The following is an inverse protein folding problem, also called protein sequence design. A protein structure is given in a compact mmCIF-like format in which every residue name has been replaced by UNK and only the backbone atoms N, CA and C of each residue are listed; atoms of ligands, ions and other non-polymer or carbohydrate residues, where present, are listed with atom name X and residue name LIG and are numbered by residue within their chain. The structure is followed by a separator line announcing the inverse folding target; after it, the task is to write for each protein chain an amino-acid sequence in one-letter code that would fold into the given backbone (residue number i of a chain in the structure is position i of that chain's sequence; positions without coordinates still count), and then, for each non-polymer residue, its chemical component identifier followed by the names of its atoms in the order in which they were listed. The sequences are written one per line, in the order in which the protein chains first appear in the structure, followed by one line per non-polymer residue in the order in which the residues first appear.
data_IF_631239537677
#
_entry.id   IF_631239537677
#
_cell.length_a   1.000
_cell.length_b   1.000
_cell.length_c   1.000
_cell.angle_alpha   90.00
_cell.angle_beta   90.00
_cell.angle_gamma   90.00
#
_symmetry.space_group_name_H-M   'P 1'
#
loop_
_entity.id
_entity.type
_entity.pdbx_description
1 polymer ?
#
# COMPACT_ATOMS: atom_id res chain seq x y z
N UNK A 1 -15.17 -29.23 3.96
CA UNK A 1 -14.12 -27.75 3.71
C UNK A 1 -13.25 -28.25 2.22
N UNK A 2 -13.88 -28.87 1.38
CA UNK A 2 -13.46 -29.34 0.49
C UNK A 2 -13.76 -28.66 -0.87
N UNK A 3 -14.96 -28.36 -0.84
CA UNK A 3 -15.91 -27.98 -2.02
C UNK A 3 -16.37 -26.66 -2.42
N UNK A 4 -14.54 -25.73 -2.31
CA UNK A 4 -15.02 -24.38 -2.72
C UNK A 4 -13.34 -24.04 -3.24
N UNK A 5 -12.54 -24.75 -3.51
CA UNK A 5 -11.57 -24.87 -3.98
C UNK A 5 -11.43 -24.75 -5.84
N UNK A 6 -12.90 -25.17 -6.37
CA UNK A 6 -12.83 -24.98 -7.69
C UNK A 6 -13.52 -23.81 -8.29
N UNK A 7 -14.20 -23.41 -7.12
CA UNK A 7 -15.14 -22.10 -7.73
C UNK A 7 -14.42 -20.50 -7.42
N UNK A 8 -13.00 -20.99 -7.00
CA UNK A 8 -11.82 -19.62 -6.62
C UNK A 8 -10.97 -19.41 -8.35
N UNK A 9 -11.44 -17.99 -8.38
CA UNK A 9 -10.91 -17.61 -10.07
C UNK A 9 -9.39 -17.68 -10.20
N UNK A 10 -8.52 -17.04 -8.76
CA UNK A 10 -7.29 -17.45 -8.62
C UNK A 10 -6.23 -18.55 -9.19
N UNK A 11 -7.51 -19.91 -8.69
CA UNK A 11 -7.37 -21.41 -8.89
C UNK A 11 -7.91 -22.25 -10.19
N UNK A 12 -8.44 -21.34 -11.01
CA UNK A 12 -9.00 -21.52 -12.20
C UNK A 12 -7.85 -21.70 -13.61
N UNK A 13 -7.97 -22.69 -13.81
CA UNK A 13 -7.13 -23.07 -15.26
C UNK A 13 -6.54 -21.41 -15.95
N UNK A 14 -5.57 -21.32 -16.60
CA UNK A 14 -4.66 -20.44 -17.01
C UNK A 14 -5.99 -20.51 -18.57
N UNK A 15 -5.73 -19.16 -18.85
CA UNK A 15 -6.35 -19.13 -20.53
C UNK A 15 -5.82 -19.85 -21.81
N UNK A 16 -4.31 -20.07 -21.50
CA UNK A 16 -3.32 -20.66 -22.24
C UNK A 16 -2.85 -21.96 -22.03
N UNK A 17 -2.36 -22.48 -22.85
CA UNK A 17 -1.80 -23.63 -22.93
C UNK A 17 -0.34 -24.02 -23.65
N UNK A 18 -0.30 -25.24 -23.22
CA UNK A 18 1.19 -25.57 -23.72
C UNK A 18 2.56 -24.67 -23.92
N UNK A 19 2.25 -23.38 -22.53
CA UNK A 19 2.98 -22.68 -21.99
C UNK A 19 4.91 -22.73 -21.77
N UNK A 20 5.00 -24.36 -22.45
CA UNK A 20 6.18 -24.78 -22.18
C UNK A 20 6.97 -24.45 -23.52
N UNK A 21 5.97 -24.27 -24.75
CA UNK A 21 6.34 -24.62 -26.46
C UNK A 21 6.48 -23.57 -26.80
N UNK A 22 6.14 -22.41 -25.98
CA UNK A 22 5.92 -20.92 -26.35
C UNK A 22 7.68 -19.97 -26.72
N UNK A 23 7.81 -19.35 -27.69
CA UNK A 23 9.18 -18.77 -27.39
C UNK A 23 8.92 -17.83 -26.39
N UNK A 24 9.75 -17.06 -26.20
CA UNK A 24 9.81 -15.73 -25.50
C UNK A 24 9.33 -14.92 -25.99
N UNK A 25 9.30 -14.36 -27.64
CA UNK A 25 8.40 -13.39 -27.42
C UNK A 25 6.81 -13.54 -27.48
N UNK A 26 6.66 -14.81 -27.72
CA UNK A 26 4.90 -14.98 -27.60
C UNK A 26 4.85 -15.17 -25.80
N UNK A 27 5.68 -15.67 -25.10
CA UNK A 27 5.70 -15.50 -23.69
C UNK A 27 5.39 -14.35 -23.05
N UNK A 28 6.35 -13.40 -23.19
CA UNK A 28 6.43 -11.59 -23.24
C UNK A 28 5.15 -11.06 -23.74
N UNK A 29 4.53 -11.57 -25.22
CA UNK A 29 3.39 -10.43 -25.47
C UNK A 29 2.39 -11.06 -24.32
N UNK A 30 2.17 -12.09 -24.45
CA UNK A 30 0.75 -12.75 -23.80
C UNK A 30 0.36 -12.58 -21.85
N UNK A 31 1.70 -12.30 -21.31
CA UNK A 31 1.43 -12.04 -20.29
C UNK A 31 1.61 -10.58 -19.65
N UNK A 32 2.06 -9.39 -21.11
CA UNK A 32 1.69 -8.40 -21.44
C UNK A 32 0.22 -8.25 -21.73
N UNK A 33 -0.41 -8.77 -22.36
CA UNK A 33 -2.02 -9.00 -22.86
C UNK A 33 -2.62 -8.90 -21.23
N UNK A 34 -2.58 -10.15 -20.36
CA UNK A 34 -2.88 -10.62 -19.73
C UNK A 34 -2.76 -9.33 -18.34
N UNK A 35 -1.40 -8.87 -18.27
CA UNK A 35 -1.35 -7.71 -17.51
C UNK A 35 -2.27 -5.75 -17.47
N UNK A 36 -2.27 -5.99 -19.06
CA UNK A 36 -3.48 -4.83 -19.47
C UNK A 36 -4.77 -5.06 -19.31
N UNK A 37 -5.28 -6.07 -18.54
CA UNK A 37 -6.56 -6.55 -18.10
C UNK A 37 -6.88 -6.02 -16.47
N UNK A 38 -5.09 -5.71 -16.06
CA UNK A 38 -5.30 -5.79 -14.68
C UNK A 38 -5.90 -4.56 -13.93
N UNK A 39 -5.51 -3.15 -15.24
CA UNK A 39 -5.94 -1.70 -14.84
C UNK A 39 -7.41 -1.85 -14.44
N UNK A 40 -8.06 -2.78 -15.96
CA UNK A 40 -9.49 -2.42 -16.19
C UNK A 40 -10.16 -3.14 -14.67
N UNK A 41 -10.07 -4.19 -14.28
CA UNK A 41 -10.11 -4.53 -13.05
C UNK A 41 -10.59 -4.06 -11.91
N UNK A 42 -9.44 -3.22 -11.64
CA UNK A 42 -9.27 -2.15 -10.39
C UNK A 42 -10.12 -0.59 -11.22
N UNK A 43 -10.20 -0.53 -11.79
CA UNK A 43 -11.03 0.10 -12.35
C UNK A 43 -12.55 0.26 -11.90
N UNK A 44 -12.82 -0.82 -12.19
CA UNK A 44 -14.44 -1.46 -11.53
C UNK A 44 -14.44 -2.01 -10.10
N UNK A 45 -13.26 -1.81 -9.25
CA UNK A 45 -13.40 -1.72 -7.69
C UNK A 45 -13.21 -0.54 -7.52
N UNK A 46 -13.26 0.69 -8.12
CA UNK A 46 -12.84 2.17 -7.57
C UNK A 46 -13.71 2.52 -6.69
N UNK A 47 -15.28 2.10 -6.68
CA UNK A 47 -16.00 2.56 -5.50
C UNK A 47 -15.87 1.92 -4.27
N UNK A 48 -15.59 0.71 -3.93
CA UNK A 48 -15.19 0.29 -2.72
C UNK A 48 -13.66 0.64 -2.61
N UNK A 49 -12.69 0.41 -3.10
CA UNK A 49 -11.65 1.39 -2.93
C UNK A 49 -11.44 2.66 -2.32
N UNK A 50 -12.51 3.36 -2.71
CA UNK A 50 -12.45 4.64 -2.89
C UNK A 50 -13.46 5.11 -1.06
N UNK A 51 -14.47 4.17 -0.52
CA UNK A 51 -14.80 3.63 0.96
C UNK A 51 -13.95 3.59 1.92
N UNK A 52 -13.06 2.60 1.40
CA UNK A 52 -11.55 1.70 2.01
C UNK A 52 -11.06 3.24 2.25
N UNK A 53 -10.80 4.08 1.54
CA UNK A 53 -9.61 4.96 1.76
C UNK A 53 -9.85 6.19 2.61
N UNK A 54 -11.58 6.69 2.28
CA UNK A 54 -12.09 7.32 3.32
C UNK A 54 -11.99 6.85 4.49
N UNK A 55 -12.26 5.58 5.08
CA UNK A 55 -11.74 5.38 6.60
C UNK A 55 -10.69 5.57 7.08
N UNK A 56 -9.85 4.94 5.89
CA UNK A 56 -8.35 5.17 6.80
C UNK A 56 -8.20 6.51 7.37
N UNK A 57 -8.62 7.08 6.13
CA UNK A 57 -8.52 8.79 6.29
C UNK A 57 -8.88 9.32 7.94
N UNK A 58 -10.11 8.76 8.10
CA UNK A 58 -10.81 9.28 9.29
C UNK A 58 -10.00 8.43 10.43
N UNK A 59 -9.70 7.65 10.30
CA UNK A 59 -9.02 6.77 11.34
C UNK A 59 -7.76 7.59 11.55
N UNK A 60 -6.65 7.98 10.56
CA UNK A 60 -5.55 8.88 10.71
C UNK A 60 -5.69 9.75 10.41
N UNK A 61 -6.67 10.45 10.13
CA UNK A 61 -7.21 12.14 11.15
C UNK A 61 -7.20 12.08 12.50
N UNK A 62 -7.76 11.15 12.98
CA UNK A 62 -8.28 11.15 14.65
C UNK A 62 -7.13 10.61 15.69
N UNK A 63 -5.66 10.69 14.96
CA UNK A 63 -4.61 10.34 15.17
C UNK A 63 -4.14 8.94 15.36
N UNK A 64 -5.00 7.94 14.69
CA UNK A 64 -4.65 6.42 14.51
C UNK A 64 -3.59 6.00 13.22
N UNK A 65 -3.45 4.73 13.68
CA UNK A 65 -2.48 3.87 12.23
C UNK A 65 -2.76 3.36 11.26
N UNK A 66 -2.45 3.43 10.32
CA UNK A 66 -2.77 2.36 8.95
C UNK A 66 -2.09 1.11 9.20
N UNK A 67 -2.51 -0.54 9.21
CA UNK A 67 -1.36 -1.55 9.79
C UNK A 67 -1.53 -2.02 7.64
N UNK A 68 -0.45 -2.03 6.71
CA UNK A 68 -0.51 -2.52 5.52
C UNK A 68 0.78 -3.01 5.12
N UNK A 69 1.11 -3.22 4.04
CA UNK A 69 2.28 -3.54 3.54
C UNK A 69 2.92 -2.45 3.04
N UNK A 70 3.00 -1.60 1.97
CA UNK A 70 3.59 -0.75 1.57
C UNK A 70 3.91 0.50 2.78
N UNK A 71 5.21 0.52 3.36
CA UNK A 71 5.38 0.74 4.88
C UNK A 71 6.70 1.80 4.35
N UNK A 72 7.54 1.45 3.83
CA UNK A 72 9.36 1.65 3.70
C UNK A 72 8.94 2.73 2.67
N UNK A 73 8.75 2.98 1.11
CA UNK A 73 8.88 3.85 0.77
C UNK A 73 8.02 4.91 0.95
N UNK A 74 6.57 5.06 1.78
CA UNK A 74 6.28 5.98 1.99
C UNK A 74 6.31 7.16 2.81
N UNK A 75 7.45 6.35 3.83
CA UNK A 75 7.80 7.13 5.35
C UNK A 75 9.08 8.11 4.50
N UNK A 76 9.96 7.86 3.22
CA UNK A 76 10.53 8.88 2.83
C UNK A 76 9.87 10.00 1.88
N UNK A 77 9.19 9.18 1.43
CA UNK A 77 8.71 10.12 0.01
C UNK A 77 8.06 11.07 0.24
N UNK A 78 7.45 10.90 1.61
CA UNK A 78 6.05 12.04 2.32
C UNK A 78 6.62 12.73 3.59
N UNK A 79 7.64 12.25 4.03
CA UNK A 79 8.26 12.54 5.97
C UNK A 79 7.55 12.00 6.27
N UNK A 80 7.07 11.00 6.45
CA UNK A 80 6.12 10.42 7.40
C UNK A 80 7.02 9.60 8.88
N UNK A 81 6.42 9.96 9.98
CA UNK A 81 7.14 8.36 10.94
C UNK A 81 6.63 7.21 10.57
N UNK A 82 7.81 6.39 10.87
CA UNK A 82 7.26 5.15 10.50
C UNK A 82 6.33 4.19 11.68
N UNK A 83 5.92 4.98 12.50
CA UNK A 83 5.00 4.62 13.19
C UNK A 83 3.64 4.68 13.19
N UNK A 84 2.98 5.87 11.99
CA UNK A 84 2.22 6.13 11.66
C UNK A 84 1.62 5.05 10.38
N UNK A 85 2.83 4.16 9.71
CA UNK A 85 1.86 3.11 8.66
C UNK A 85 2.59 1.98 8.76
N UNK A 86 2.10 1.08 9.38
CA UNK A 86 3.04 -0.32 9.97
C UNK A 86 2.49 -1.64 8.92
N UNK A 87 3.73 -2.57 8.85
CA UNK A 87 3.38 -3.78 8.12
C UNK A 87 3.53 -4.74 8.80
N UNK A 88 2.93 -6.14 8.75
CA UNK A 88 2.97 -6.94 9.43
C UNK A 88 2.76 -8.38 8.37
N UNK A 89 3.75 -8.63 8.48
CA UNK A 89 4.21 -10.28 7.62
C UNK A 89 4.14 -11.67 8.01
N UNK A 90 3.62 -12.86 7.28
CA UNK A 90 3.70 -13.81 8.03
C UNK A 90 5.24 -14.34 8.32
N UNK A 91 5.35 -14.48 9.62
CA UNK A 91 6.62 -14.76 10.05
C UNK A 91 7.87 -13.99 9.72
N UNK A 92 6.93 -12.08 9.64
CA UNK A 92 7.97 -11.08 9.89
C UNK A 92 8.70 -10.62 8.76
N UNK A 93 9.58 -9.65 9.19
CA UNK A 93 10.58 -8.94 8.22
C UNK A 93 11.48 -10.15 7.56
N UNK A 94 11.85 -10.91 8.12
CA UNK A 94 12.65 -12.05 7.77
C UNK A 94 12.37 -12.64 6.47
N UNK A 95 11.07 -12.82 6.41
CA UNK A 95 10.21 -13.58 5.29
C UNK A 95 10.27 -12.76 4.05
N UNK A 96 10.61 -11.68 3.77
CA UNK A 96 11.02 -10.87 2.68
C UNK A 96 12.01 -11.26 1.76
N UNK A 97 12.91 -11.90 2.30
CA UNK A 97 14.44 -12.45 1.81
C UNK A 97 14.56 -14.25 1.45
N UNK A 98 13.46 -15.21 2.85
CA UNK A 98 13.10 -16.18 2.36
C UNK A 98 11.65 -16.30 2.99
N UNK A 99 11.31 -16.99 1.73
CA UNK A 99 9.76 -17.44 1.52
C UNK A 99 9.65 -18.52 2.97
N UNK A 100 8.84 -18.56 3.61
CA UNK A 100 8.20 -19.53 4.50
C UNK A 100 6.88 -19.39 4.56
N UNK A 101 6.12 -19.90 3.69
CA UNK A 101 4.95 -20.00 3.32
C UNK A 101 4.19 -21.08 4.38
N UNK A 102 4.88 -21.79 5.05
CA UNK A 102 4.14 -22.64 6.21
C UNK A 102 3.73 -21.62 7.22
N UNK A 103 4.27 -20.31 7.41
CA UNK A 103 3.91 -18.72 8.62
C UNK A 103 2.48 -18.76 8.15
N UNK A 104 1.89 -18.63 6.60
CA UNK A 104 0.89 -18.01 6.37
C UNK A 104 -0.58 -19.22 6.99
N UNK A 105 -0.35 -20.44 7.63
CA UNK A 105 -0.89 -21.05 8.28
C UNK A 105 -0.79 -21.01 9.82
N UNK A 106 -0.44 -19.66 10.29
CA UNK A 106 0.00 -18.97 11.69
C UNK A 106 -0.85 -18.34 11.93
N UNK A 107 -2.16 -19.15 12.88
CA UNK A 107 -3.31 -18.13 13.39
C UNK A 107 -3.00 -17.57 14.28
N UNK A 108 -1.85 -17.34 15.10
CA UNK A 108 -1.70 -16.79 16.71
C UNK A 108 -0.46 -15.30 16.12
N UNK A 109 0.43 -15.97 15.32
CA UNK A 109 1.40 -14.76 14.68
C UNK A 109 1.19 -13.40 14.37
N UNK A 110 0.07 -13.25 13.62
CA UNK A 110 -0.45 -12.18 12.91
C UNK A 110 -1.11 -11.24 14.07
N UNK A 111 -1.81 -11.71 15.27
CA UNK A 111 -2.34 -10.98 16.15
C UNK A 111 -0.72 -10.57 17.29
N UNK A 112 -0.70 -11.84 17.57
CA UNK A 112 0.79 -10.99 18.45
C UNK A 112 1.34 -9.93 17.89
N UNK A 113 1.81 -9.79 16.80
CA UNK A 113 2.75 -8.95 15.96
C UNK A 113 1.69 -7.40 16.17
N UNK A 114 0.81 -7.57 15.48
CA UNK A 114 -0.66 -6.41 16.26
C UNK A 114 -0.41 -6.03 17.42
N UNK A 115 -0.44 -6.96 18.89
CA UNK A 115 -0.29 -6.40 19.78
C UNK A 115 1.08 -5.26 20.19
N UNK A 116 2.33 -6.44 20.10
CA UNK A 116 3.53 -5.85 20.03
C UNK A 116 3.54 -4.57 19.02
N UNK A 117 2.91 -4.21 18.33
CA UNK A 117 2.17 -2.39 17.77
C UNK A 117 1.89 -1.90 18.37
N UNK A 118 1.13 -2.23 19.87
CA UNK A 118 0.13 -1.54 20.37
C UNK A 118 -1.11 -1.07 19.23
N UNK A 119 -1.66 -2.38 18.91
CA UNK A 119 -2.72 -1.65 17.42
C UNK A 119 -3.69 -1.64 18.39
N UNK A 120 -4.47 -0.55 18.01
CA UNK A 120 -6.01 -0.35 19.06
C UNK A 120 -7.03 -0.02 17.92
N UNK A 121 -8.43 0.38 19.06
CA UNK A 121 -9.38 0.84 18.39
C UNK A 121 -9.40 2.06 17.32
N UNK A 122 -8.49 2.64 17.79
CA UNK A 122 -8.21 4.08 16.95
C UNK A 122 -7.53 3.99 15.72
N UNK A 123 -7.00 2.99 15.14
CA UNK A 123 -6.13 2.15 14.62
C UNK A 123 -7.22 1.48 13.10
N UNK A 124 -6.62 1.49 11.95
CA UNK A 124 -7.72 0.39 11.20
C UNK A 124 -6.46 -0.72 10.67
N UNK A 125 -6.58 -2.19 10.11
CA UNK A 125 -5.83 -3.01 10.04
C UNK A 125 -6.76 -3.31 8.13
N UNK A 126 -5.97 -3.46 7.56
CA UNK A 126 -6.44 -3.68 5.78
C UNK A 126 -5.23 -4.79 5.69
N UNK A 127 -6.01 -6.04 5.36
CA UNK A 127 -5.36 -7.45 4.96
C UNK A 127 -5.18 -7.14 3.76
N UNK A 128 -4.12 -8.12 3.06
CA UNK A 128 -4.07 -8.66 1.62
C UNK A 128 -3.72 -10.00 1.37
N UNK A 129 -5.01 -10.50 0.60
CA UNK A 129 -4.98 -12.11 0.29
C UNK A 129 -5.64 -12.54 -0.93
N UNK A 130 -4.07 -12.57 -2.05
CA UNK A 130 -4.62 -13.09 -3.39
C UNK A 130 -6.36 -13.99 -3.28
N UNK A 131 -6.19 -15.26 -2.46
CA UNK A 131 -7.15 -16.08 -2.67
C UNK A 131 -8.16 -15.88 -1.73
N UNK A 132 -7.93 -14.96 -1.06
CA UNK A 132 -8.66 -14.31 0.07
C UNK A 132 -9.33 -15.13 1.22
N UNK A 133 -8.25 -16.94 1.52
CA UNK A 133 -8.37 -17.76 2.56
C UNK A 133 -7.43 -17.51 3.63
N UNK A 134 -6.71 -16.87 3.06
CA UNK A 134 -5.06 -16.84 3.91
C UNK A 134 -5.15 -17.05 4.96
N UNK A 135 -4.62 -18.11 6.26
CA UNK A 135 -5.58 -18.16 7.75
C UNK A 135 -4.89 -17.28 8.36
N UNK A 136 -3.60 -16.82 8.24
CA UNK A 136 -2.80 -15.80 9.33
C UNK A 136 -3.58 -14.50 8.67
N UNK A 137 -4.29 -13.93 7.38
CA UNK A 137 -4.81 -12.49 7.67
C UNK A 137 -6.47 -12.46 8.03
N UNK A 138 -7.05 -13.94 8.20
CA UNK A 138 -8.52 -14.41 8.33
C UNK A 138 -8.17 -14.36 9.99
N UNK A 139 -7.39 -14.74 10.75
CA UNK A 139 -7.02 -14.81 12.14
C UNK A 139 -6.88 -13.35 12.42
N UNK A 140 -6.11 -12.43 11.80
CA UNK A 140 -6.17 -10.92 12.53
C UNK A 140 -7.13 -10.30 12.02
N UNK A 141 -7.96 -10.43 11.30
CA UNK A 141 -9.40 -9.57 11.12
C UNK A 141 -11.01 -9.92 11.68
N UNK A 142 -10.18 -11.52 12.56
CA UNK A 142 -11.30 -11.82 13.80
C UNK A 142 -11.11 -11.29 14.57
N UNK A 143 -9.69 -11.19 15.24
CA UNK A 143 -9.33 -11.19 16.35
C UNK A 143 -9.68 -9.32 16.29
N UNK A 144 -8.97 -8.83 15.01
CA UNK A 144 -9.71 -6.63 15.19
C UNK A 144 -11.34 -6.75 15.31
N UNK A 145 -12.30 -7.59 14.44
CA UNK A 145 -13.53 -7.25 14.77
C UNK A 145 -13.89 -7.79 16.56
N UNK A 146 -13.45 -8.72 17.33
CA UNK A 146 -13.64 -8.96 18.62
C UNK A 146 -13.43 -7.76 19.28
N UNK A 147 -11.99 -7.38 18.92
CA UNK A 147 -11.83 -6.21 19.73
C UNK A 147 -12.22 -4.48 19.12
N UNK A 148 -13.16 -4.47 18.15
CA UNK A 148 -13.26 -3.26 17.65
C UNK A 148 -12.70 -2.52 16.83
N UNK A 149 -11.50 -3.34 16.46
CA UNK A 149 -10.63 -2.64 15.27
C UNK A 149 -11.20 -2.37 14.15
N UNK A 150 -11.17 -1.36 13.52
CA UNK A 150 -11.27 -1.50 11.92
C UNK A 150 -10.99 -1.69 11.24
N UNK A 151 -11.47 -2.62 9.80
CA UNK A 151 -11.13 -3.90 8.99
C UNK A 151 -10.80 -3.01 7.96
N UNK A 152 -10.22 -3.30 6.96
CA UNK A 152 -10.24 -3.20 5.62
C UNK A 152 -9.58 -5.14 4.98
N UNK A 153 -9.65 -5.38 3.82
CA UNK A 153 -9.40 -6.06 2.92
C UNK A 153 -9.47 -5.95 1.43
N UNK A 154 -8.03 -6.62 0.67
CA UNK A 154 -8.00 -6.17 -0.71
C UNK A 154 -7.33 -8.13 -1.01
N UNK A 155 -8.83 -8.90 -1.88
CA UNK A 155 -8.74 -10.11 -2.03
C UNK A 155 -8.89 -10.03 -3.84
N UNK A 156 -8.76 -11.16 -4.35
CA UNK A 156 -8.73 -11.35 -5.71
C UNK A 156 -9.95 -12.66 -6.03
N UNK A 157 -10.99 -12.90 -4.91
CA UNK A 157 -11.82 -13.92 -5.28
C UNK A 157 -12.89 -13.20 -4.76
N UNK A 158 -14.47 -13.49 -5.26
CA UNK A 158 -15.22 -12.71 -5.00
C UNK A 158 -15.54 -13.33 -3.86
N UNK A 159 -16.34 -13.10 -3.02
CA UNK A 159 -17.38 -13.96 -1.88
C UNK A 159 -16.35 -14.71 -1.13
N UNK A 160 -15.29 -14.14 -0.60
CA UNK A 160 -13.90 -14.93 0.09
C UNK A 160 -14.25 -15.04 1.51
N UNK A 161 -14.07 -15.96 2.41
CA UNK A 161 -13.98 -15.45 4.11
C UNK A 161 -13.52 -14.38 4.70
N UNK A 162 -11.98 -14.07 3.98
CA UNK A 162 -11.62 -12.78 4.30
C UNK A 162 -12.61 -11.62 4.59
N UNK A 163 -13.15 -11.23 3.24
CA UNK A 163 -14.06 -10.06 2.59
C UNK A 163 -15.18 -10.28 4.08
N UNK A 164 -15.91 -11.15 4.21
CA UNK A 164 -17.15 -11.30 5.19
C UNK A 164 -16.14 -10.89 6.73
N UNK A 165 -15.01 -10.99 6.66
CA UNK A 165 -15.04 -10.52 8.10
C UNK A 165 -14.00 -9.12 8.36
N UNK A 166 -14.17 -8.64 7.20
CA UNK A 166 -13.70 -7.33 6.77
C UNK A 166 -14.79 -6.17 6.80
N UNK A 167 -14.91 -5.26 7.56
CA UNK A 167 -15.46 -3.97 7.56
C UNK A 167 -15.81 -3.10 6.12
N UNK A 168 -14.91 -3.07 5.37
CA UNK A 168 -14.43 -2.75 3.89
C UNK A 168 -13.92 -3.21 3.15
N UNK A 169 -14.62 -4.51 2.37
CA UNK A 169 -14.10 -5.21 1.56
C UNK A 169 -14.19 -4.24 -0.20
N UNK A 170 -12.28 -5.10 -0.44
CA UNK A 170 -12.10 -4.74 -1.88
C UNK A 170 -11.80 -5.69 -2.54
N UNK A 171 -13.22 -6.22 -3.27
CA UNK A 171 -12.92 -7.27 -4.40
C UNK A 171 -12.27 -7.26 -5.77
N UNK A 172 -11.23 -7.59 -6.16
CA UNK A 172 -10.46 -7.21 -7.33
C UNK A 172 -10.13 -8.36 -8.21
N UNK A 173 -11.27 -8.62 -9.16
CA UNK A 173 -11.42 -9.67 -9.98
C UNK A 173 -10.34 -10.32 -11.22
N UNK A 174 -9.42 -10.37 -11.46
CA UNK A 174 -8.16 -10.16 -12.05
C UNK A 174 -8.60 -11.10 -13.53
N UNK A 175 -9.06 -12.42 -12.75
CA UNK A 175 -9.78 -13.41 -13.81
C UNK A 175 -8.53 -14.33 -13.39
N UNK A 176 -8.52 -15.32 -13.83
CA UNK A 176 -7.08 -16.89 -14.16
C UNK A 176 -5.84 -16.03 -13.92
N UNK A 177 -4.86 -16.51 -13.88
CA UNK A 177 -3.61 -16.08 -13.72
C UNK A 177 -2.73 -16.54 -15.17
N UNK A 178 -2.20 -16.27 -15.85
CA UNK A 178 -1.19 -16.78 -16.69
C UNK A 178 -0.96 -18.08 -16.58
N UNK A 179 0.14 -18.06 -15.51
CA UNK A 179 0.16 -19.25 -14.59
C UNK A 179 -0.79 -19.93 -13.79
N UNK A 180 -1.69 -20.90 -14.12
CA UNK A 180 -2.89 -21.33 -13.22
C UNK A 180 -1.82 -20.96 -11.81
N UNK A 181 -2.71 -20.63 -10.51
CA UNK A 181 -2.64 -20.26 -9.67
C UNK A 181 -1.34 -19.48 -8.50
N UNK A 182 -0.67 -18.89 -9.91
CA UNK A 182 0.41 -17.80 -9.79
C UNK A 182 0.10 -16.76 -9.46
N UNK A 183 -0.63 -16.35 -8.22
CA UNK A 183 -0.96 -15.21 -7.36
C UNK A 183 -0.22 -14.03 -7.70
N UNK A 184 0.99 -13.82 -7.63
CA UNK A 184 2.31 -13.10 -7.45
C UNK A 184 1.48 -11.94 -8.74
N UNK A 185 1.54 -12.60 -9.95
CA UNK A 185 1.26 -11.84 -11.54
C UNK A 185 -0.36 -10.96 -11.20
N UNK A 186 -1.08 -11.05 -11.69
CA UNK A 186 -2.08 -10.51 -11.82
C UNK A 186 -2.95 -9.75 -10.64
N UNK A 187 -3.00 -10.93 -9.64
CA UNK A 187 -3.60 -10.16 -8.33
C UNK A 187 -2.51 -9.51 -7.96
N UNK A 188 -1.17 -9.93 -7.50
CA UNK A 188 -0.17 -9.66 -7.04
C UNK A 188 0.10 -7.78 -7.67
N UNK A 189 -0.36 -7.63 -8.59
CA UNK A 189 -0.31 -6.03 -9.62
C UNK A 189 -1.32 -5.31 -9.39
N UNK A 190 -2.47 -6.03 -9.14
CA UNK A 190 -3.70 -5.35 -8.94
C UNK A 190 -3.51 -4.69 -7.36
N UNK A 191 -2.99 -5.56 -6.42
CA UNK A 191 -2.94 -5.34 -4.82
C UNK A 191 -1.87 -4.19 -4.82
N UNK A 192 -1.05 -4.18 -5.76
CA UNK A 192 0.36 -2.98 -5.78
C UNK A 192 -0.36 -1.56 -6.06
N UNK A 193 -1.27 -1.81 -7.41
CA UNK A 193 -2.15 -0.33 -8.04
C UNK A 193 -3.04 0.15 -6.50
N UNK A 194 -3.44 -0.87 -5.95
CA UNK A 194 -4.52 -0.50 -4.80
C UNK A 194 -3.59 0.33 -3.91
N UNK A 195 -2.24 -0.57 -3.07
CA UNK A 195 -1.24 -0.23 -2.18
C UNK A 195 -0.79 1.48 -2.49
N UNK A 196 -0.55 1.61 -3.75
CA UNK A 196 -0.60 3.08 -4.42
C UNK A 196 -1.24 4.30 -4.18
N UNK A 197 -2.79 3.91 -4.64
CA UNK A 197 -4.15 4.61 -4.71
C UNK A 197 -4.05 4.85 -3.52
N UNK A 198 -3.68 3.81 -2.01
CA UNK A 198 -3.93 4.10 -0.91
C UNK A 198 -3.23 5.19 0.23
N UNK A 199 -1.94 4.84 -0.28
CA UNK A 199 -0.32 5.50 0.52
C UNK A 199 -0.78 7.11 -0.41
N UNK A 200 -0.72 6.75 -1.37
CA UNK A 200 -0.65 8.41 -2.04
C UNK A 200 -2.05 9.27 -1.41
N UNK A 201 -3.21 8.86 -1.82
CA UNK A 201 -4.01 9.36 -1.84
C UNK A 201 -4.06 10.26 0.14
N UNK A 202 -3.95 8.69 0.66
CA UNK A 202 -3.67 9.92 1.96
C UNK A 202 -2.72 10.68 2.28
N UNK A 203 -1.95 10.34 1.69
CA UNK A 203 -0.67 11.50 1.95
C UNK A 203 -0.91 13.44 1.55
N UNK A 204 -1.50 13.03 0.19
CA UNK A 204 -2.16 14.11 -0.43
C UNK A 204 -3.15 14.84 0.34
N UNK A 205 -4.24 14.00 1.09
CA UNK A 205 -5.17 14.58 1.88
C UNK A 205 -4.65 15.25 3.69
N UNK A 206 -3.50 14.97 3.67
CA UNK A 206 -2.75 15.12 4.95
C UNK A 206 -1.63 16.59 4.41
N UNK A 207 -1.91 17.16 3.42
CA UNK A 207 -1.33 17.79 2.42
C UNK A 207 -0.06 18.14 2.89
N UNK A 208 0.25 16.69 2.06
CA UNK A 208 2.46 16.64 2.01
C UNK A 208 2.38 16.58 0.52
N UNK A 209 1.27 16.83 -0.30
CA UNK A 209 1.50 17.78 -1.61
C UNK A 209 1.05 18.62 -1.59
N UNK A 210 1.80 19.38 -2.21
CA UNK A 210 0.81 20.76 -2.88
C UNK A 210 1.29 20.87 -4.06
N UNK A 211 0.24 21.33 -4.77
CA UNK A 211 0.24 21.22 -6.12
C UNK A 211 0.49 19.73 -6.78
N UNK A 212 1.51 19.75 -7.09
CA UNK A 212 2.10 18.43 -7.76
C UNK A 212 3.20 17.55 -7.22
N UNK A 213 3.71 18.94 -6.10
CA UNK A 213 5.14 18.91 -5.25
C UNK A 213 5.01 17.76 -4.03
N UNK A 214 6.25 16.98 -3.66
CA UNK A 214 5.99 16.66 -2.62
C UNK A 214 7.32 17.52 -1.56
N UNK A 215 6.46 18.24 -0.93
CA UNK A 215 7.08 19.24 0.48
C UNK A 215 7.49 19.04 1.39
N UNK A 216 7.08 17.48 2.16
CA UNK A 216 7.85 17.19 3.08
C UNK A 216 8.62 15.93 3.28
N UNK A 217 9.19 15.52 1.83
CA UNK A 217 10.04 14.57 1.77
C UNK A 217 11.22 14.38 2.62
N UNK A 218 12.08 13.19 3.42
CA UNK A 218 13.10 13.13 3.42
C UNK A 218 14.10 13.88 2.90
N UNK A 219 14.93 14.37 3.83
CA UNK A 219 16.27 14.95 2.91
C UNK A 219 17.35 13.85 3.52
N UNK A 220 17.54 12.60 2.89
CA UNK A 220 17.91 11.59 3.15
C UNK A 220 19.18 11.21 2.31
N UNK A 221 19.30 11.53 1.01
CA UNK A 221 20.59 11.70 0.16
C UNK A 221 20.33 12.85 -0.78
N UNK A 222 21.42 13.39 -1.64
CA UNK A 222 21.53 14.52 -2.52
C UNK A 222 20.54 14.49 -3.55
N UNK A 223 20.25 13.63 -4.19
CA UNK A 223 18.95 13.48 -5.33
C UNK A 223 17.79 14.31 -4.39
N UNK A 224 17.40 14.15 -3.19
CA UNK A 224 16.19 14.17 -2.56
C UNK A 224 16.66 16.02 -2.23
N UNK A 225 18.03 16.24 -1.70
CA UNK A 225 17.59 17.79 -1.17
C UNK A 225 18.21 18.18 -2.31
N UNK A 226 18.43 17.82 -3.32
CA UNK A 226 18.65 18.90 -4.46
C UNK A 226 16.96 19.24 -4.70
N UNK A 227 16.19 17.89 -5.34
CA UNK A 227 14.74 17.87 -5.75
C UNK A 227 14.44 19.45 -4.57
N UNK A 228 14.47 19.62 -3.63
CA UNK A 228 13.61 20.03 -2.43
C UNK A 228 14.24 21.87 -2.80
N UNK A 229 15.93 21.58 -2.93
CA UNK A 229 15.88 22.80 -3.09
C UNK A 229 15.41 23.33 -4.80
N UNK A 230 15.25 22.78 -5.75
CA UNK A 230 14.66 22.88 -6.63
C UNK A 230 13.03 23.58 -6.85
N UNK A 231 12.56 22.70 -6.30
CA UNK A 231 10.89 22.73 -5.61
C UNK A 231 10.91 24.23 -4.78
N UNK A 232 11.72 24.33 -3.81
CA UNK A 232 11.72 25.63 -3.31
C UNK A 232 11.57 26.96 -3.90
N UNK A 233 12.83 26.81 -5.03
CA UNK A 233 13.03 27.85 -5.99
C UNK A 233 12.13 28.15 -7.15
N UNK A 234 11.46 27.45 -7.56
CA UNK A 234 10.30 27.10 -8.31
C UNK A 234 9.26 27.75 -7.97
N UNK A 235 9.09 27.77 -6.74
CA UNK A 235 7.94 27.69 -5.33
C UNK A 235 8.22 29.76 -4.84
N UNK A 236 9.41 30.35 -4.65
CA UNK A 236 10.00 31.17 -3.84
C UNK A 236 10.57 32.12 -5.27
N UNK A 237 10.58 32.30 -6.34
CA UNK A 237 11.31 33.09 -7.36
C UNK A 237 12.41 33.92 -7.35
N UNK A 238 12.11 35.13 -6.22
CA UNK A 238 13.26 35.83 -5.62
C UNK A 238 14.36 35.15 -4.94
N UNK A 239 14.68 33.67 -4.48
CA UNK A 239 15.35 32.61 -4.37
C UNK A 239 15.89 32.70 -5.09
N UNK A 240 17.33 33.14 -5.30
CA UNK A 240 18.18 32.48 -6.57
C UNK A 240 19.56 31.75 -6.82
N UNK A 241 20.13 31.91 -5.33
CA UNK A 241 21.14 31.29 -4.72
C UNK A 241 21.45 29.70 -4.48
N UNK A 242 21.45 29.00 -5.14
CA UNK A 242 21.21 27.87 -5.10
C UNK A 242 21.88 26.90 -3.52
N UNK A 243 23.26 27.74 -3.00
CA UNK A 243 23.76 27.24 -1.77
C UNK A 243 22.96 27.83 -0.22
N UNK A 244 22.54 28.98 -0.90
CA UNK A 244 21.59 29.81 0.51
C UNK A 244 20.36 28.90 0.57
N UNK A 245 19.95 28.69 -0.56
CA UNK A 245 18.93 27.39 -0.81
C UNK A 245 18.98 26.22 0.05
N UNK A 246 19.72 25.89 -0.33
CA UNK A 246 20.15 24.46 -0.21
C UNK A 246 20.40 24.67 1.71
N UNK A 247 21.13 25.43 2.18
CA UNK A 247 21.35 25.70 3.62
C UNK A 247 20.36 25.79 4.30
N UNK A 248 18.95 26.90 3.38
CA UNK A 248 18.07 27.01 4.67
C UNK A 248 17.16 25.94 4.49
N UNK A 249 16.84 24.79 3.15
CA UNK A 249 16.23 23.62 3.24
C UNK A 249 16.83 22.49 4.41
N UNK A 250 18.56 22.43 4.32
CA UNK A 250 18.50 21.47 5.14
C UNK A 250 18.39 22.17 6.36
N UNK A 251 18.55 23.01 6.91
CA UNK A 251 18.54 23.73 8.11
C UNK A 251 17.00 23.52 8.87
N UNK A 252 15.70 23.62 7.95
CA UNK A 252 14.16 23.82 7.82
C UNK A 252 14.03 21.99 8.04
N UNK A 253 14.41 21.27 7.19
CA UNK A 253 14.53 19.79 7.00
C UNK A 253 13.34 19.05 5.90
N UNK A 254 12.73 20.36 5.57
CA UNK A 254 11.67 19.89 4.40
C UNK A 254 11.00 21.45 3.58
N UNK A 255 11.21 21.37 2.45
CA UNK A 255 10.39 22.40 1.43
C UNK A 255 9.33 23.42 2.06
N UNK A 256 8.41 22.63 2.86
CA UNK A 256 7.22 23.63 3.83
C UNK A 256 7.67 24.26 4.79
N UNK A 257 8.37 23.79 5.85
CA UNK A 257 9.27 24.21 7.00
C UNK A 257 9.72 25.15 6.20
N UNK A 258 10.99 24.83 5.49
CA UNK A 258 11.80 26.59 5.10
C UNK A 258 10.45 27.28 4.54
N UNK A 259 9.32 27.32 3.77
CA UNK A 259 8.68 28.31 3.43
C UNK A 259 7.90 29.29 4.78
N UNK A 260 7.70 28.00 5.75
CA UNK A 260 6.92 28.41 6.80
C UNK A 260 8.10 29.73 8.10
N UNK A 261 9.44 29.29 7.32
CA UNK A 261 10.57 29.48 8.55
C UNK A 261 10.36 30.78 7.68
N UNK A 262 10.51 31.13 6.55
CA UNK A 262 10.71 32.47 5.47
C UNK A 262 9.42 33.55 6.08
N UNK A 263 8.48 33.30 5.75
CA UNK A 263 6.88 33.50 6.35
C UNK A 263 7.03 34.14 7.85
N UNK A 264 7.83 33.88 8.71
CA UNK A 264 7.41 34.30 9.79
C UNK A 264 8.40 35.38 10.35
N UNK A 265 9.81 35.54 8.96
CA UNK A 265 10.43 36.50 9.27
C UNK A 265 10.25 38.16 8.24
N UNK A 266 8.71 37.61 7.53
CA UNK A 266 8.01 39.01 7.05
C UNK A 266 6.72 39.51 7.98
N UNK A 267 6.70 38.52 9.05
CA UNK A 267 5.18 39.11 10.26
C UNK A 267 5.59 39.89 11.41
N UNK A 268 7.45 40.39 11.09
CA UNK A 268 7.66 40.85 12.50
C UNK A 268 8.45 42.23 11.78
#
# INVERSE_FOLDING_TARGET
MADNKEKRITEQSSLYDHLEKMGVAELTANINNENKKVALAVEEALPKINILIEAIERQVKNGGRLATLDTIEVQNTYGIDGSQIQAIFPGGIGCLTQTKESREDDLENGWQQLCDKHITKDDIVVGFSASGTTPFVLSILKHCRKEGIPTGCIVNNPHSPIAEWADYAVEVITGPEFVTGSTRMKAGTSQKLILDMISTTLQIRQGRVEGNKMVNAKLINHKLIDRACRIFMERNSEYKDYEEVRQLILKAGSVKKAEMMISRHFDM
#
